data_IF_228641208571
#
_entry.id   IF_228641208571
#
_cell.length_a   1.000
_cell.length_b   1.000
_cell.length_c   1.000
_cell.angle_alpha   90.00
_cell.angle_beta   90.00
_cell.angle_gamma   90.00
#
_symmetry.space_group_name_H-M   'P 1'
#
loop_
_entity.id
_entity.type
_entity.pdbx_description
1 polymer ?
#
# COMPACT_ATOMS: atom_id res chain seq x y z
N UNK A 1 -38.89 -0.96 9.41
CA UNK A 1 -38.82 0.60 8.81
C UNK A 1 -37.23 0.15 8.76
N UNK A 2 -36.66 -0.61 8.40
CA UNK A 2 -34.96 -0.34 7.98
C UNK A 2 -34.39 -0.90 6.38
N UNK A 3 -35.56 -0.92 5.48
CA UNK A 3 -35.52 -1.12 4.05
C UNK A 3 -35.04 -0.14 3.07
N UNK A 4 -34.47 1.56 3.61
CA UNK A 4 -34.31 2.34 2.68
C UNK A 4 -33.32 2.52 2.07
N UNK A 5 -31.82 2.35 2.21
CA UNK A 5 -30.91 2.87 1.80
C UNK A 5 -30.70 1.57 0.62
N UNK A 6 -31.43 2.33 -0.66
CA UNK A 6 -30.97 1.68 -1.67
C UNK A 6 -29.44 1.95 -2.25
N UNK A 7 -28.75 0.92 -2.73
CA UNK A 7 -27.28 0.55 -3.26
C UNK A 7 -27.05 1.68 -4.33
N UNK A 8 -28.24 2.23 -4.96
CA UNK A 8 -28.10 3.08 -5.66
C UNK A 8 -27.98 4.96 -5.25
N UNK A 9 -28.76 4.85 -4.08
CA UNK A 9 -28.20 5.97 -3.08
C UNK A 9 -27.04 6.36 -2.89
N UNK A 10 -26.17 4.90 -2.16
CA UNK A 10 -24.91 4.98 -1.54
C UNK A 10 -23.94 5.47 -2.88
N UNK A 11 -24.35 4.95 -4.38
CA UNK A 11 -23.23 5.26 -5.17
C UNK A 11 -23.30 6.82 -5.65
N UNK A 12 -24.70 7.46 -5.32
CA UNK A 12 -24.74 8.35 -5.78
C UNK A 12 -23.79 9.65 -4.87
N UNK A 13 -23.81 9.40 -3.51
CA UNK A 13 -23.56 9.88 -2.51
C UNK A 13 -21.67 9.48 -2.28
N UNK A 14 -21.38 8.39 -2.70
CA UNK A 14 -20.11 7.95 -3.18
C UNK A 14 -19.42 8.94 -4.17
N UNK A 15 -20.12 8.80 -5.32
CA UNK A 15 -19.46 10.11 -5.97
C UNK A 15 -19.44 11.55 -5.28
N UNK A 16 -20.23 11.84 -4.92
CA UNK A 16 -19.95 13.29 -4.49
C UNK A 16 -19.14 13.26 -3.16
N UNK A 17 -18.73 12.45 -2.77
CA UNK A 17 -17.16 12.48 -1.99
C UNK A 17 -16.48 12.48 -2.49
N UNK A 18 -16.13 11.21 -3.33
CA UNK A 18 -14.90 11.52 -4.88
C UNK A 18 -15.10 12.21 -5.28
N UNK A 19 -15.92 13.42 -5.98
CA UNK A 19 -15.67 14.71 -6.44
C UNK A 19 -14.87 15.95 -5.25
N UNK A 20 -15.41 15.79 -4.34
CA UNK A 20 -15.11 16.90 -3.16
C UNK A 20 -13.41 16.19 -2.77
N UNK A 21 -13.35 15.44 -2.12
CA UNK A 21 -11.85 15.15 -1.97
C UNK A 21 -11.07 14.78 -3.61
N UNK A 22 -11.39 14.49 -4.21
CA UNK A 22 -10.57 14.12 -5.63
C UNK A 22 -9.78 12.58 -5.54
N UNK A 23 -9.80 12.12 -6.18
CA UNK A 23 -9.35 10.37 -6.41
C UNK A 23 -7.98 10.53 -5.93
N UNK A 24 -7.44 11.48 -5.98
CA UNK A 24 -5.90 11.29 -5.29
C UNK A 24 -6.24 11.04 -3.57
N UNK A 25 -6.32 11.66 -3.24
CA UNK A 25 -6.56 12.11 -1.70
C UNK A 25 -7.12 10.20 -1.21
N UNK A 26 -8.44 10.17 -1.94
CA UNK A 26 -9.22 8.76 -1.98
C UNK A 26 -7.89 7.41 -1.80
N UNK A 27 -7.06 7.55 -3.16
CA UNK A 27 -5.90 6.19 -3.54
C UNK A 27 -5.14 6.49 -2.11
N UNK A 28 -4.93 7.48 -1.76
CA UNK A 28 -3.65 7.66 -0.63
C UNK A 28 -3.63 7.13 0.39
N UNK A 29 -5.33 7.41 0.75
CA UNK A 29 -6.00 6.78 2.39
C UNK A 29 -7.05 5.48 2.13
N UNK A 30 -7.08 5.24 0.90
CA UNK A 30 -7.87 4.14 0.75
C UNK A 30 -6.68 3.16 0.38
N UNK A 31 -5.32 3.56 0.08
CA UNK A 31 -4.37 2.32 0.03
C UNK A 31 -4.05 1.69 1.28
N UNK A 32 -3.65 2.78 2.18
CA UNK A 32 -3.59 2.37 3.83
C UNK A 32 -4.63 1.65 4.47
N UNK A 33 -5.59 1.98 4.36
CA UNK A 33 -6.87 1.40 4.92
C UNK A 33 -7.34 0.52 3.98
N UNK A 34 -7.24 0.02 2.68
CA UNK A 34 -7.45 -1.15 1.74
C UNK A 34 -6.66 -2.56 2.04
N UNK A 35 -5.04 -2.04 2.22
CA UNK A 35 -4.13 -3.17 2.81
C UNK A 35 -4.78 -3.38 4.20
N UNK A 36 -5.13 -2.26 5.62
CA UNK A 36 -5.82 -3.11 6.33
C UNK A 36 -6.55 -4.18 6.66
N UNK A 37 -7.28 -3.79 5.81
CA UNK A 37 -8.72 -4.37 5.50
C UNK A 37 -8.47 -5.78 4.68
N UNK A 38 -7.70 -5.53 3.54
CA UNK A 38 -7.48 -6.59 2.74
C UNK A 38 -6.59 -8.27 3.85
N UNK A 39 -5.86 -7.82 4.92
CA UNK A 39 -5.23 -8.91 5.25
C UNK A 39 -6.40 -9.72 7.04
N UNK A 40 -7.08 -8.21 7.20
CA UNK A 40 -8.40 -8.62 7.84
C UNK A 40 -8.90 -9.79 7.54
N UNK A 41 -9.59 -9.48 6.08
CA UNK A 41 -10.55 -10.57 5.25
C UNK A 41 -9.55 -11.68 5.04
N UNK A 42 -8.10 -11.99 4.80
CA UNK A 42 -7.71 -12.68 4.64
C UNK A 42 -7.60 -13.82 5.92
N UNK A 43 -6.88 -13.47 7.03
CA UNK A 43 -6.86 -14.02 8.64
C UNK A 43 -8.43 -14.24 8.89
N UNK A 44 -9.25 -13.95 8.33
CA UNK A 44 -10.67 -14.41 8.71
C UNK A 44 -11.35 -15.29 7.87
N UNK A 45 -10.90 -15.25 6.30
CA UNK A 45 -11.43 -16.32 5.97
C UNK A 45 -10.37 -17.58 5.78
N UNK A 46 -8.74 -17.58 6.14
CA UNK A 46 -7.95 -18.68 6.21
C UNK A 46 -8.90 -19.81 7.62
N UNK A 47 -9.08 -18.89 8.94
CA UNK A 47 -9.88 -19.77 9.22
C UNK A 47 -10.85 -20.26 9.21
N UNK A 48 -11.95 -20.21 8.42
CA UNK A 48 -12.66 -20.52 7.60
C UNK A 48 -12.85 -21.71 6.68
N UNK A 49 -11.39 -21.69 6.18
CA UNK A 49 -11.20 -22.95 4.72
C UNK A 49 -9.17 -23.22 5.05
N UNK A 50 -9.53 -24.23 5.84
CA UNK A 50 -7.91 -25.23 5.79
C UNK A 50 -8.34 -26.16 4.26
N UNK A 51 -8.24 -25.14 3.67
CA UNK A 51 -7.42 -25.99 2.27
C UNK A 51 -7.75 -24.66 1.18
N UNK A 52 -6.52 -24.99 0.54
CA UNK A 52 -5.70 -24.26 -1.18
C UNK A 52 -6.26 -22.45 -0.92
N UNK A 53 -4.52 -22.20 -1.15
CA UNK A 53 -4.40 -21.62 -2.28
C UNK A 53 -3.08 -20.69 -1.55
N UNK A 54 -1.87 -21.10 -2.67
CA UNK A 54 -0.38 -20.56 -2.51
C UNK A 54 -1.27 -18.99 -3.21
N UNK A 55 -1.15 -18.22 -2.87
CA UNK A 55 -0.77 -16.70 -3.58
C UNK A 55 0.57 -16.05 -2.52
N UNK A 56 1.40 -16.60 -2.56
CA UNK A 56 2.67 -15.85 -3.28
C UNK A 56 2.55 -15.07 -4.67
N UNK A 57 2.00 -13.89 -4.73
CA UNK A 57 1.49 -13.53 -6.11
C UNK A 57 1.22 -12.11 -5.69
N UNK A 58 1.68 -11.03 -4.92
CA UNK A 58 1.76 -9.13 -5.29
C UNK A 58 2.32 -8.85 -4.50
N UNK A 59 3.74 -8.93 -4.09
CA UNK A 59 4.65 -7.85 -3.92
C UNK A 59 4.97 -7.24 -4.89
N UNK A 60 4.05 -6.14 -5.63
CA UNK A 60 4.40 -5.30 -6.98
C UNK A 60 3.58 -4.14 -5.87
N UNK A 61 4.11 -3.50 -5.26
CA UNK A 61 3.57 -1.91 -4.78
C UNK A 61 4.45 -0.87 -5.82
N UNK A 62 4.50 -1.22 -6.93
CA UNK A 62 5.27 -0.21 -7.86
C UNK A 62 4.75 0.84 -7.78
N UNK A 63 5.33 1.85 -6.78
CA UNK A 63 5.29 3.20 -6.38
C UNK A 63 5.50 4.15 -7.30
N UNK A 64 4.87 3.75 -8.93
CA UNK A 64 5.31 5.39 -9.94
C UNK A 64 5.13 6.36 -9.56
N UNK A 65 5.98 7.03 -8.50
CA UNK A 65 5.93 8.29 -8.45
C UNK A 65 7.29 8.76 -9.31
N UNK A 66 6.66 9.33 -10.53
CA UNK A 66 6.89 10.39 -11.49
C UNK A 66 7.00 11.60 -11.06
N UNK A 67 8.24 12.09 -10.57
CA UNK A 67 8.62 13.54 -10.02
C UNK A 67 10.25 13.23 -9.80
N UNK A 68 10.58 13.23 -11.08
CA UNK A 68 12.28 13.58 -11.41
C UNK A 68 12.82 14.12 -9.99
N UNK A 69 13.19 12.98 -8.77
CA UNK A 69 14.35 13.98 -7.99
C UNK A 69 16.01 13.25 -8.47
N UNK A 70 16.67 13.83 -8.40
CA UNK A 70 17.95 13.58 -8.92
C UNK A 70 18.43 13.49 -7.91
N UNK A 71 18.71 11.84 -6.80
CA UNK A 71 19.39 11.80 -5.52
C UNK A 71 20.93 11.41 -6.38
N UNK A 72 21.84 12.17 -6.14
CA UNK A 72 23.00 12.12 -6.00
C UNK A 72 23.14 11.31 -4.78
N UNK A 73 24.42 10.39 -5.48
CA UNK A 73 24.60 8.87 -4.84
C UNK A 73 26.38 8.95 -4.48
N UNK A 74 25.85 9.32 -2.91
CA UNK A 74 27.18 9.78 -2.23
C UNK A 74 28.13 8.37 -2.29
N UNK A 75 29.17 8.24 -3.09
CA UNK A 75 30.00 7.04 -2.77
C UNK A 75 30.87 7.20 -1.69
N UNK A 76 31.19 6.89 -0.34
CA UNK A 76 31.49 6.35 0.43
C UNK A 76 32.97 5.93 -0.15
N UNK A 77 34.17 7.14 0.07
CA UNK A 77 35.27 6.97 0.21
C UNK A 77 35.69 6.33 1.60
N UNK A 78 36.23 5.06 0.90
CA UNK A 78 36.82 4.41 2.24
C UNK A 78 38.35 5.02 2.64
N UNK A 79 38.15 5.85 3.67
CA UNK A 79 39.55 6.62 4.14
C UNK A 79 40.13 5.28 4.84
N UNK A 80 41.58 5.44 4.48
CA UNK A 80 42.65 4.68 4.56
C UNK A 80 43.17 4.37 6.51
N UNK A 81 43.33 3.90 6.88
CA UNK A 81 44.28 3.16 8.03
C UNK A 81 44.21 2.27 9.12
N UNK A 82 44.43 0.75 8.91
CA UNK A 82 45.23 0.34 10.01
C UNK A 82 45.74 -1.37 9.48
N UNK A 83 46.93 -1.03 9.17
CA UNK A 83 47.68 -2.47 9.74
C UNK A 83 49.33 -2.34 9.40
N UNK A 84 49.81 -1.59 10.31
CA UNK A 84 51.40 -1.45 10.94
C UNK A 84 50.50 -2.63 11.91
N UNK A 85 50.86 -3.66 12.07
CA UNK A 85 51.74 -4.92 13.10
C UNK A 85 52.05 -6.25 12.65
N UNK A 86 53.46 -6.36 13.23
CA UNK A 86 54.21 -7.48 12.38
C UNK A 86 55.08 -7.54 10.86
N UNK A 87 56.22 -6.73 11.55
CA UNK A 87 57.68 -7.67 11.59
C UNK A 87 58.12 -7.34 12.77
#
# INVERSE_FOLDING_TARGET
>A
MLGGISIWQLLIVLGIIILIFGTKKLRNVGGDLGGAVKGFKKAMNDDDTNTDKDDTTQRQVQHDTDAKGETYDVRPEQRVEDKEERK
#
